data_IF_032138960342
#
_entry.id   IF_032138960342
#
_cell.length_a   1.000
_cell.length_b   1.000
_cell.length_c   1.000
_cell.angle_alpha   90.00
_cell.angle_beta   90.00
_cell.angle_gamma   90.00
#
_symmetry.space_group_name_H-M   'P 1'
#
loop_
_entity.id
_entity.type
_entity.pdbx_description
1 polymer ?
#
# COMPACT_ATOMS: atom_id res chain seq x y z
N UNK A 1 -6.44 19.70 7.41
CA UNK A 1 -7.15 19.47 8.50
C UNK A 1 -6.49 17.90 8.83
N UNK A 2 -6.18 17.62 9.86
CA UNK A 2 -6.07 16.17 10.24
C UNK A 2 -6.83 15.18 10.36
N UNK A 3 -6.45 13.91 9.39
CA UNK A 3 -7.32 12.97 9.23
C UNK A 3 -7.72 12.26 9.77
N UNK A 4 -8.85 11.59 10.17
CA UNK A 4 -9.53 10.83 11.83
C UNK A 4 -9.52 9.90 11.12
N UNK A 5 -8.19 8.98 11.71
CA UNK A 5 -9.06 7.39 11.45
C UNK A 5 -10.12 6.98 12.06
N UNK A 6 -10.50 6.10 11.93
CA UNK A 6 -11.35 5.16 12.79
C UNK A 6 -11.49 3.77 13.14
N UNK A 7 -11.38 3.30 14.72
CA UNK A 7 -11.04 2.04 15.52
C UNK A 7 -12.18 1.14 15.19
N UNK A 8 -11.94 0.12 14.61
CA UNK A 8 -13.03 -0.55 14.03
C UNK A 8 -13.75 -1.66 14.92
N UNK A 9 -12.32 -2.04 16.17
CA UNK A 9 -12.40 -2.78 16.99
C UNK A 9 -11.13 -4.45 16.84
N UNK A 10 -11.14 -4.27 18.09
CA UNK A 10 -9.71 -6.08 18.16
C UNK A 10 -9.43 -6.58 16.69
N UNK A 11 -8.60 -7.03 15.89
CA UNK A 11 -8.29 -7.90 15.57
C UNK A 11 -9.25 -9.02 15.69
N UNK A 12 -10.00 -9.68 14.24
CA UNK A 12 -10.28 -10.99 14.78
C UNK A 12 -9.41 -12.11 14.81
N UNK A 13 -9.21 -13.39 15.60
CA UNK A 13 -8.41 -14.37 15.92
C UNK A 13 -8.54 -15.43 15.15
N UNK A 14 -9.83 -15.37 14.09
CA UNK A 14 -9.33 -16.23 13.04
C UNK A 14 -9.93 -16.14 11.65
N UNK A 15 -8.99 -15.52 11.31
CA UNK A 15 -8.90 -14.71 9.93
C UNK A 15 -8.09 -15.43 9.00
N UNK A 16 -8.22 -16.21 7.88
CA UNK A 16 -7.67 -16.76 7.02
C UNK A 16 -7.77 -16.05 5.62
N UNK A 17 -7.16 -15.80 4.74
CA UNK A 17 -7.55 -14.82 3.40
C UNK A 17 -7.77 -16.07 2.65
N UNK A 18 -9.16 -16.32 1.88
CA UNK A 18 -9.68 -17.19 1.00
C UNK A 18 -8.49 -16.80 -0.12
N UNK A 19 -8.70 -18.10 -0.92
CA UNK A 19 -8.02 -18.51 -2.10
C UNK A 19 -8.83 -17.14 -3.55
N UNK A 20 -10.05 -16.80 -3.67
CA UNK A 20 -10.45 -16.16 -4.83
C UNK A 20 -9.63 -14.75 -4.49
N UNK A 21 -9.36 -14.23 -2.77
CA UNK A 21 -9.02 -13.29 -2.77
C UNK A 21 -8.00 -12.88 -3.18
N UNK A 22 -6.61 -13.57 -3.49
CA UNK A 22 -6.00 -13.65 -4.38
C UNK A 22 -5.55 -13.63 -6.12
N UNK A 23 -6.62 -13.47 -6.37
CA UNK A 23 -7.21 -13.31 -8.12
C UNK A 23 -7.33 -11.63 -7.88
N UNK A 24 -6.99 -11.21 -9.25
CA UNK A 24 -6.85 -10.10 -9.82
C UNK A 24 -8.09 -9.60 -10.42
N UNK A 25 -8.87 -8.51 -10.33
CA UNK A 25 -9.65 -7.71 -11.03
C UNK A 25 -8.98 -6.77 -11.71
N UNK A 26 -9.31 -6.29 -12.81
CA UNK A 26 -9.30 -5.41 -13.55
C UNK A 26 -9.47 -4.31 -12.72
N UNK A 27 -8.73 -3.53 -12.74
CA UNK A 27 -9.25 -1.75 -11.94
C UNK A 27 -9.00 -1.10 -13.03
N UNK A 28 -7.43 -0.55 -13.83
CA UNK A 28 -7.51 0.09 -14.80
C UNK A 28 -5.87 0.29 -15.64
N UNK A 29 -5.70 0.74 -16.55
CA UNK A 29 -4.26 0.49 -17.32
C UNK A 29 -4.49 1.85 -18.08
N UNK A 30 -2.60 1.80 -18.08
CA UNK A 30 -2.40 2.82 -19.13
C UNK A 30 -1.68 2.79 -20.34
N UNK A 31 -0.88 3.21 -21.08
CA UNK A 31 -0.25 2.90 -22.28
C UNK A 31 0.87 2.01 -21.74
N UNK A 32 0.98 2.03 -20.65
CA UNK A 32 2.86 1.45 -20.11
C UNK A 32 2.69 0.46 -18.69
N UNK A 33 1.31 0.61 -18.05
CA UNK A 33 1.16 0.16 -16.54
C UNK A 33 -0.13 -0.96 -16.64
N UNK A 34 -0.79 -1.45 -15.94
CA UNK A 34 -1.69 -1.71 -15.83
C UNK A 34 -1.95 -2.15 -14.23
N UNK A 35 -2.69 -1.72 -13.03
CA UNK A 35 -3.11 -1.92 -11.90
C UNK A 35 -4.00 -2.88 -11.79
N UNK A 36 -3.97 -3.89 -11.21
CA UNK A 36 -5.07 -5.31 -10.89
C UNK A 36 -5.36 -5.15 -9.35
N UNK A 37 -6.47 -5.17 -9.27
CA UNK A 37 -6.91 -5.42 -7.45
C UNK A 37 -7.31 -6.39 -7.26
N UNK A 38 -6.70 -6.96 -5.61
CA UNK A 38 -7.11 -7.70 -5.37
C UNK A 38 -7.56 -7.76 -3.90
N UNK A 39 -8.15 -8.93 -3.38
CA UNK A 39 -9.47 -8.70 -2.61
C UNK A 39 -10.44 -7.79 -2.88
N UNK A 40 -11.15 -7.79 -4.06
CA UNK A 40 -12.43 -6.98 -4.21
C UNK A 40 -13.20 -8.31 -5.32
N UNK A 41 -14.47 -7.41 -5.37
CA UNK A 41 -15.40 -7.72 -6.02
C UNK A 41 -16.23 -7.27 -7.27
N UNK A 42 -17.20 -7.82 -8.23
CA UNK A 42 -17.94 -6.80 -9.32
C UNK A 42 -18.99 -6.43 -8.55
N UNK A 43 -19.15 -4.40 -8.82
CA UNK A 43 -20.66 -4.50 -8.72
C UNK A 43 -20.82 -3.79 -9.58
N UNK A 44 -22.14 -3.79 -9.50
CA UNK A 44 -23.16 -3.18 -10.35
C UNK A 44 -23.53 -1.59 -9.97
N UNK A 45 -23.09 -0.55 -10.27
CA UNK A 45 -23.52 1.16 -9.82
C UNK A 45 -24.88 1.35 -10.74
N UNK A 46 -25.67 1.33 -9.21
CA UNK A 46 -27.38 1.37 -9.49
C UNK A 46 -27.85 2.90 -10.24
N UNK A 47 -26.51 3.78 -10.31
CA UNK A 47 -26.89 4.89 -10.78
C UNK A 47 -26.71 5.10 -12.19
N UNK A 48 -25.68 4.05 -12.81
CA UNK A 48 -25.17 4.43 -14.21
C UNK A 48 -24.87 2.53 -15.23
N UNK A 49 -25.51 1.59 -14.54
CA UNK A 49 -25.06 0.33 -14.70
C UNK A 49 -24.41 0.00 -14.80
N UNK A 50 -23.10 0.78 -14.70
CA UNK A 50 -21.66 0.43 -15.27
C UNK A 50 -21.10 -0.96 -14.18
N UNK A 51 -20.25 -1.82 -14.35
CA UNK A 51 -19.84 -2.33 -13.45
C UNK A 51 -18.29 -1.70 -13.04
N UNK A 52 -18.53 -1.89 -11.66
CA UNK A 52 -17.05 -1.31 -10.94
C UNK A 52 -16.59 -2.25 -9.87
N UNK A 53 -15.04 -1.93 -9.29
CA UNK A 53 -14.26 -3.34 -8.95
C UNK A 53 -14.40 -2.38 -7.31
N UNK A 54 -15.04 -2.68 -6.40
CA UNK A 54 -15.23 -2.58 -5.15
C UNK A 54 -14.60 -3.55 -4.29
N UNK A 55 -14.38 -3.30 -3.12
CA UNK A 55 -13.58 -4.02 -2.18
C UNK A 55 -14.44 -5.22 -1.81
N UNK A 56 -14.51 -6.75 -1.47
CA UNK A 56 -15.10 -7.92 -1.33
C UNK A 56 -14.84 -7.84 0.40
N UNK A 57 -16.08 -7.91 0.91
CA UNK A 57 -15.92 -8.20 2.48
C UNK A 57 -15.35 -9.24 2.55
N UNK A 58 -15.52 -10.54 2.35
CA UNK A 58 -15.09 -11.33 2.35
C UNK A 58 -13.39 -11.92 2.54
N UNK A 59 -12.55 -10.66 1.81
CA UNK A 59 -11.34 -10.74 1.75
C UNK A 59 -10.83 -10.09 3.35
N UNK A 60 -11.46 -9.81 3.90
CA UNK A 60 -10.66 -8.84 4.96
C UNK A 60 -10.90 -9.43 6.14
N UNK A 61 -10.37 -8.88 7.16
CA UNK A 61 -10.67 -9.23 8.52
C UNK A 61 -12.08 -9.33 9.00
N UNK A 62 -12.63 -7.91 9.27
CA UNK A 62 -13.53 -7.55 9.76
C UNK A 62 -15.13 -7.09 8.89
N UNK A 63 -14.64 -8.00 7.47
CA UNK A 63 -16.05 -8.15 6.46
C UNK A 63 -16.38 -6.87 6.06
N UNK A 64 -17.68 -7.07 5.82
CA UNK A 64 -18.62 -5.88 5.69
C UNK A 64 -18.07 -4.18 6.75
N UNK A 65 -17.68 -4.53 7.79
CA UNK A 65 -17.51 -3.13 8.51
C UNK A 65 -16.04 -3.01 8.01
N UNK A 66 -14.94 -3.35 7.48
CA UNK A 66 -14.17 -3.39 6.68
C UNK A 66 -14.09 -2.50 5.53
N UNK A 67 -14.79 -2.99 3.94
CA UNK A 67 -15.12 -2.62 2.84
C UNK A 67 -15.60 -1.45 3.31
N UNK A 68 -16.76 -1.74 4.31
CA UNK A 68 -17.69 -0.11 3.91
C UNK A 68 -17.05 0.89 4.56
N UNK A 69 -16.23 1.00 5.27
CA UNK A 69 -15.35 1.55 5.94
C UNK A 69 -14.36 2.29 4.86
N UNK A 70 -13.32 1.83 4.18
CA UNK A 70 -12.71 1.80 3.42
C UNK A 70 -13.34 2.74 2.51
N UNK A 71 -14.25 2.11 1.70
CA UNK A 71 -15.21 2.50 0.90
C UNK A 71 -15.38 4.00 1.05
N UNK A 72 -16.48 4.41 2.09
CA UNK A 72 -17.06 5.65 2.75
C UNK A 72 -16.32 6.38 3.28
N UNK A 73 -14.92 5.51 3.62
CA UNK A 73 -14.08 7.10 4.01
C UNK A 73 -12.78 6.96 3.29
N UNK A 74 -13.31 7.32 1.91
CA UNK A 74 -11.82 7.55 0.95
C UNK A 74 -10.60 8.28 0.98
N UNK A 75 -11.40 9.41 1.85
CA UNK A 75 -9.61 9.81 2.84
C UNK A 75 -9.69 9.88 4.42
N UNK A 76 -10.22 8.82 4.91
CA UNK A 76 -10.02 8.64 6.13
C UNK A 76 -9.85 7.26 6.77
N UNK A 77 -8.37 6.53 6.86
CA UNK A 77 -8.41 5.32 6.85
C UNK A 77 -9.32 4.97 8.30
N UNK A 78 -9.13 3.32 8.11
CA UNK A 78 -9.70 2.40 9.46
C UNK A 78 -8.07 1.98 10.11
N UNK A 79 -8.54 1.34 11.37
CA UNK A 79 -7.41 0.29 11.91
C UNK A 79 -7.76 -0.72 13.25
N UNK A 80 -7.34 -1.94 12.99
CA UNK A 80 -7.54 -2.43 13.78
C UNK A 80 -7.14 -1.94 15.11
N UNK A 81 -7.70 -1.81 16.93
CA UNK A 81 -6.65 -1.85 18.06
C UNK A 81 -7.69 -2.40 19.06
N UNK A 82 -6.89 -2.81 20.01
CA UNK A 82 -5.86 -3.86 19.86
C UNK A 82 -4.95 -5.20 19.24
N UNK A 83 -3.78 -4.40 18.28
CA UNK A 83 -3.58 -5.59 17.37
C UNK A 83 -2.00 -5.45 17.51
N UNK A 84 -1.36 -6.30 17.35
CA UNK A 84 0.41 -6.93 17.68
C UNK A 84 0.68 -7.14 16.63
N UNK A 85 0.11 -7.97 15.91
CA UNK A 85 0.69 -9.08 14.09
C UNK A 85 -0.85 -9.21 13.35
N UNK A 86 0.03 -9.01 11.98
CA UNK A 86 -0.90 -9.22 11.18
C UNK A 86 -1.63 -10.57 10.78
N UNK A 87 -3.15 -10.46 10.33
CA UNK A 87 -3.87 -11.75 10.16
C UNK A 87 -2.97 -12.69 9.24
N UNK A 88 -3.51 -13.94 9.13
CA UNK A 88 -2.96 -15.25 8.30
C UNK A 88 -3.24 -14.94 6.96
N UNK A 89 -2.09 -14.65 6.21
CA UNK A 89 -2.18 -14.69 4.71
C UNK A 89 -1.38 -12.82 4.00
N UNK A 90 -1.25 -12.22 5.56
CA UNK A 90 -0.48 -11.07 5.28
C UNK A 90 0.55 -11.07 5.87
N UNK A 91 1.90 -9.85 5.74
CA UNK A 91 2.94 -9.57 6.24
C UNK A 91 3.26 -8.44 6.70
N UNK A 92 3.83 -8.16 7.69
CA UNK A 92 4.14 -6.52 8.12
C UNK A 92 5.08 -5.91 7.48
N UNK A 93 4.57 -4.97 6.62
CA UNK A 93 5.06 -4.40 5.62
C UNK A 93 5.72 -2.90 5.94
N UNK A 94 5.06 -2.47 7.23
CA UNK A 94 5.61 -1.61 7.82
C UNK A 94 5.95 -1.52 9.31
N UNK A 95 6.46 -1.22 10.36
CA UNK A 95 5.61 -0.73 11.61
C UNK A 95 6.34 0.32 12.16
N UNK A 96 6.08 0.90 13.31
CA UNK A 96 6.49 2.07 13.72
C UNK A 96 5.87 3.19 14.01
N UNK A 97 6.37 4.37 14.10
CA UNK A 97 5.62 5.62 14.97
C UNK A 97 5.63 6.43 13.33
N UNK A 98 5.81 5.83 12.03
CA UNK A 98 6.46 6.27 10.78
C UNK A 98 4.99 7.32 10.35
N UNK A 99 5.15 8.51 10.44
CA UNK A 99 4.16 9.45 10.94
C UNK A 99 3.32 9.65 9.16
N UNK A 100 3.60 9.35 8.01
CA UNK A 100 3.77 9.71 6.63
C UNK A 100 2.58 8.10 6.44
N UNK A 101 3.00 7.05 6.76
CA UNK A 101 2.40 5.50 7.05
C UNK A 101 1.10 5.49 7.98
N UNK A 102 1.17 6.49 9.47
CA UNK A 102 0.20 6.16 10.21
C UNK A 102 0.03 7.83 10.45
N UNK A 103 -0.34 8.37 9.73
CA UNK A 103 -1.33 9.64 10.30
C UNK A 103 -2.53 9.64 11.87
N UNK A 104 -2.01 10.40 12.32
CA UNK A 104 -2.88 10.47 13.61
C UNK A 104 -2.09 9.37 14.69
N UNK A 105 -1.49 8.97 14.99
CA UNK A 105 -0.92 8.40 15.55
C UNK A 105 -0.65 9.24 17.39
N UNK A 106 -1.48 8.66 18.38
CA UNK A 106 -1.16 9.12 19.77
C UNK A 106 0.58 8.87 20.35
N UNK A 107 0.86 10.00 21.12
CA UNK A 107 2.27 9.47 21.77
C UNK A 107 1.64 8.15 22.42
N UNK A 108 2.92 7.83 21.91
CA UNK A 108 3.21 5.51 22.77
C UNK A 108 2.32 4.83 21.64
N UNK A 109 1.32 4.91 20.78
CA UNK A 109 0.59 4.00 20.03
C UNK A 109 1.80 3.69 18.75
N UNK A 110 1.52 2.42 19.17
CA UNK A 110 2.65 1.55 17.79
C UNK A 110 1.88 1.61 16.67
N UNK A 111 2.49 1.60 15.23
CA UNK A 111 1.28 0.97 13.94
C UNK A 111 2.18 0.23 12.97
N UNK A 112 1.35 -0.68 12.61
CA UNK A 112 1.85 -1.93 12.08
C UNK A 112 0.51 -2.25 10.49
N UNK A 113 1.55 -1.64 9.59
CA UNK A 113 0.69 -2.12 8.33
C UNK A 113 0.72 -3.29 7.63
N UNK A 114 -0.11 -3.74 7.19
CA UNK A 114 -0.24 -5.75 6.89
C UNK A 114 -0.78 -5.61 5.47
N UNK A 115 0.29 -6.28 4.39
CA UNK A 115 -0.36 -6.50 3.28
C UNK A 115 0.21 -7.74 3.08
N UNK A 116 -0.73 -7.77 1.97
CA UNK A 116 -1.19 -9.59 1.43
C UNK A 116 0.31 -10.22 1.17
N UNK A 117 0.98 -11.48 1.56
CA UNK A 117 1.96 -12.20 1.48
C UNK A 117 2.15 -12.05 0.01
N UNK A 118 3.75 -11.09 -0.23
CA UNK A 118 4.22 -10.86 -1.67
C UNK A 118 4.02 -9.68 -2.11
N UNK A 119 3.62 -8.80 -1.40
CA UNK A 119 3.44 -7.41 -1.89
C UNK A 119 4.22 -6.27 -0.76
N UNK A 120 4.23 -5.15 -1.10
CA UNK A 120 4.87 -4.47 -0.29
C UNK A 120 4.40 -2.89 -0.29
N UNK A 121 4.59 -2.40 1.11
CA UNK A 121 3.93 -0.96 1.04
C UNK A 121 3.85 0.12 0.39
N UNK A 122 3.25 1.05 -0.31
CA UNK A 122 3.65 1.95 -0.35
C UNK A 122 2.99 3.36 -0.08
N UNK A 123 4.07 4.16 0.13
CA UNK A 123 3.51 5.55 1.08
C UNK A 123 2.93 6.47 -0.16
N UNK A 124 3.36 6.43 -0.98
CA UNK A 124 2.67 7.57 -1.83
C UNK A 124 1.31 7.53 -2.34
N UNK A 125 0.71 5.73 -2.63
CA UNK A 125 -0.46 5.60 -3.17
C UNK A 125 -1.07 4.73 -2.22
N UNK A 126 -0.72 5.04 -0.57
CA UNK A 126 -1.18 3.79 0.48
C UNK A 126 -2.12 2.54 -0.27
N UNK A 127 -1.31 2.34 -0.28
CA UNK A 127 -2.00 0.79 -0.97
C UNK A 127 -0.77 -0.18 -0.83
N UNK A 128 -1.08 -1.67 -1.10
CA UNK A 128 0.14 -2.25 -1.10
C UNK A 128 -0.08 -2.84 -2.39
N UNK A 129 1.22 -2.93 -2.85
CA UNK A 129 1.88 -3.03 -4.69
C UNK A 129 2.61 -4.02 -4.54
N UNK A 130 2.03 -5.06 -5.79
CA UNK A 130 3.26 -5.91 -5.95
C UNK A 130 3.80 -6.17 -7.57
N UNK A 131 4.93 -5.98 -8.23
CA UNK A 131 4.91 -6.02 -9.46
C UNK A 131 4.74 -7.98 -9.92
N UNK A 132 3.70 -7.88 -11.38
CA UNK A 132 3.35 -9.39 -11.49
C UNK A 132 3.98 -9.50 -13.01
N UNK A 133 4.68 -10.56 -13.16
CA UNK A 133 4.82 -11.19 -14.27
C UNK A 133 3.85 -11.83 -14.87
N UNK A 134 2.98 -12.57 -14.22
CA UNK A 134 1.73 -12.96 -14.77
C UNK A 134 0.37 -13.04 -13.90
N UNK A 135 -0.81 -12.74 -14.29
CA UNK A 135 -1.66 -13.39 -13.69
C UNK A 135 -3.15 -13.74 -14.15
N UNK A 136 -4.04 -14.07 -13.50
CA UNK A 136 -5.43 -14.17 -13.62
C UNK A 136 -6.14 -13.07 -14.23
N UNK A 137 -6.31 -12.69 -14.89
CA UNK A 137 -6.93 -11.04 -14.48
C UNK A 137 -8.69 -11.16 -14.76
N UNK A 138 -9.48 -10.93 -14.42
CA UNK A 138 -11.32 -11.01 -13.78
C UNK A 138 -11.26 -9.45 -14.78
N UNK A 139 -12.08 -9.58 -15.35
CA UNK A 139 -12.78 -8.02 -16.00
C UNK A 139 -14.25 -8.13 -15.19
N UNK A 140 -15.03 -7.35 -15.16
CA UNK A 140 -16.20 -6.91 -14.54
C UNK A 140 -16.87 -6.74 -15.74
N UNK A 141 -17.83 -7.38 -16.14
CA UNK A 141 -19.23 -7.32 -17.26
C UNK A 141 -20.33 -7.05 -16.40
N UNK A 142 -20.85 -5.82 -17.07
CA UNK A 142 -22.48 -5.37 -16.54
C UNK A 142 -23.52 -6.08 -16.85
N UNK A 143 -23.31 -7.28 -17.39
CA UNK A 143 -24.68 -8.36 -17.38
C UNK A 143 -24.75 -9.38 -16.29
N UNK A 144 -23.39 -9.66 -16.01
CA UNK A 144 -23.28 -10.66 -14.99
C UNK A 144 -22.42 -10.47 -14.06
N UNK A 145 -22.96 -10.18 -12.39
CA UNK A 145 -22.01 -9.48 -11.33
C UNK A 145 -20.85 -10.88 -11.17
N UNK A 146 -20.54 -11.86 -12.68
CA UNK A 146 -19.48 -12.83 -11.71
C UNK A 146 -18.58 -12.90 -13.03
N UNK A 147 -17.40 -12.79 -12.61
CA UNK A 147 -16.09 -12.91 -13.19
C UNK A 147 -15.89 -13.75 -14.78
N UNK A 148 -17.01 -13.07 -15.96
CA UNK A 148 -17.07 -13.76 -16.98
C UNK A 148 -15.90 -13.88 -17.45
N UNK A 149 -14.59 -13.73 -17.31
CA UNK A 149 -13.51 -13.86 -18.46
C UNK A 149 -12.32 -13.63 -17.86
N UNK A 150 -11.40 -14.80 -17.47
CA UNK A 150 -9.85 -14.90 -16.79
C UNK A 150 -8.99 -14.79 -18.13
N UNK A 151 -8.40 -13.92 -18.02
CA UNK A 151 -7.13 -13.34 -19.16
C UNK A 151 -5.99 -13.35 -18.72
N UNK A 152 -4.93 -14.48 -18.89
CA UNK A 152 -3.45 -14.79 -18.09
C UNK A 152 -3.19 -13.53 -19.11
N UNK A 153 -2.71 -12.61 -18.47
CA UNK A 153 -1.55 -11.59 -18.95
C UNK A 153 -0.51 -12.04 -18.90
N UNK A 154 0.42 -12.30 -20.33
CA UNK A 154 1.70 -12.56 -20.33
C UNK A 154 2.17 -11.07 -21.09
N UNK A 155 2.62 -10.25 -21.03
CA UNK A 155 3.05 -9.31 -21.35
C UNK A 155 4.36 -8.97 -21.34
N UNK A 156 5.34 -8.62 -22.66
CA UNK A 156 6.62 -8.22 -22.72
C UNK A 156 6.93 -6.83 -22.78
N UNK A 157 5.67 -5.61 -23.12
CA UNK A 157 6.08 -4.99 -23.42
C UNK A 157 5.27 -3.68 -22.20
N UNK A 158 3.78 -4.33 -21.60
CA UNK A 158 3.21 -3.67 -20.34
C UNK A 158 3.69 -3.51 -18.96
N UNK A 159 3.85 -3.15 -17.75
CA UNK A 159 4.00 -3.55 -16.42
C UNK A 159 2.73 -3.76 -15.80
N UNK A 160 2.57 -5.04 -15.30
CA UNK A 160 1.65 -5.26 -14.27
C UNK A 160 1.43 -5.07 -12.91
N UNK A 161 0.88 -4.48 -12.21
CA UNK A 161 0.85 -4.03 -10.41
C UNK A 161 0.06 -4.92 -10.07
N UNK A 162 -0.35 -5.44 -9.34
CA UNK A 162 -1.56 -6.34 -7.95
C UNK A 162 -1.34 -5.00 -7.33
N UNK A 163 -2.78 -5.31 -6.97
CA UNK A 163 -2.90 -3.59 -5.53
C UNK A 163 -3.61 -4.19 -4.59
N UNK A 164 -3.82 -4.14 -3.58
CA UNK A 164 -4.51 -4.11 -2.12
C UNK A 164 -4.80 -3.12 -1.05
N UNK A 165 -5.89 -3.41 -0.29
CA UNK A 165 -5.73 -2.82 0.51
C UNK A 165 -5.07 -2.87 1.62
N UNK A 166 -4.45 -2.02 2.47
CA UNK A 166 -3.35 -2.11 3.11
C UNK A 166 -4.02 -2.14 4.71
N UNK A 167 -4.36 -3.49 5.40
CA UNK A 167 -4.41 -3.61 7.09
C UNK A 167 -4.21 -2.68 8.18
N UNK A 168 -4.67 -1.58 8.21
CA UNK A 168 -4.03 -0.91 9.94
C UNK A 168 -4.07 -1.60 10.70
N UNK A 169 -2.61 -1.77 11.96
CA UNK A 169 -2.78 -2.23 13.33
C UNK A 169 -2.66 -1.21 14.14
N UNK A 170 -3.15 -0.77 15.03
CA UNK A 170 -2.77 -0.38 16.29
C UNK A 170 -2.90 -0.79 17.92
N UNK A 171 -1.55 -0.83 18.71
CA UNK A 171 -1.35 -0.45 19.59
C UNK A 171 -0.56 -0.45 20.73
N UNK A 172 -0.91 0.09 21.97
CA UNK A 172 0.07 0.53 22.75
C UNK A 172 0.55 -0.53 23.94
N UNK A 173 1.75 -0.32 24.49
CA UNK A 173 2.23 -1.26 25.59
C UNK A 173 1.40 -1.82 26.55
N UNK A 174 0.39 -0.77 27.01
CA UNK A 174 -0.78 -1.63 27.67
C UNK A 174 -1.69 -2.68 27.17
N UNK A 175 -1.83 -2.78 25.85
CA UNK A 175 -2.51 -3.58 25.31
C UNK A 175 -1.93 -4.77 25.38
N UNK A 176 -0.30 -5.26 25.35
CA UNK A 176 0.29 -6.29 25.57
C UNK A 176 -0.34 -6.66 26.92
N UNK A 177 -1.08 -8.58 26.49
CA UNK A 177 -0.65 -9.09 27.66
C UNK A 177 0.05 -9.23 28.60
N UNK A 178 0.15 -8.70 29.92
CA UNK A 178 0.92 -8.71 30.54
C UNK A 178 1.72 -9.92 30.87
N UNK A 179 2.70 -10.12 30.40
CA UNK A 179 3.28 -11.82 30.70
C UNK A 179 3.58 -11.45 32.10
N UNK A 180 2.09 -12.34 33.06
CA UNK A 180 2.80 -13.01 34.42
C UNK A 180 3.97 -13.47 33.69
N UNK A 181 4.93 -13.29 34.27
CA UNK A 181 6.05 -14.59 34.25
C UNK A 181 5.42 -14.99 35.83
N UNK A 182 4.63 -16.49 35.43
CA UNK A 182 4.56 -17.58 36.68
C UNK A 182 5.48 -17.55 37.52
N UNK A 183 5.69 -16.95 38.72
CA UNK A 183 7.02 -17.41 39.37
C UNK A 183 7.10 -19.01 39.29
N UNK A 184 8.08 -19.58 38.11
CA UNK A 184 8.31 -21.14 38.36
C UNK A 184 8.78 -21.40 40.00
N UNK A 185 7.70 -21.96 40.64
CA UNK A 185 8.13 -22.39 42.09
C UNK A 185 8.75 -23.51 41.49
N UNK A 186 10.05 -24.31 41.77
CA UNK A 186 10.87 -25.02 41.52
C UNK A 186 10.45 -26.07 42.77
N UNK A 187 9.22 -27.07 42.47
CA UNK A 187 8.76 -27.76 43.69
C UNK A 187 10.31 -29.14 43.44
N UNK A 188 10.90 -28.84 44.40
CA UNK A 188 11.66 -29.83 44.93
C UNK A 188 11.70 -31.47 45.27
N UNK A 189 11.23 -31.97 43.83
CA UNK A 189 10.83 -33.45 43.79
C UNK A 189 12.54 -33.93 44.52
N UNK A 190 12.66 -34.33 45.51
CA UNK A 190 13.72 -34.87 46.22
C UNK A 190 13.50 -36.61 45.56
N UNK A 191 14.36 -36.81 44.38
CA UNK A 191 14.97 -38.29 43.87
C UNK A 191 16.13 -38.26 44.44
N UNK A 192 16.57 -39.78 44.87
CA UNK A 192 18.13 -40.21 45.19
C UNK A 192 18.92 -39.94 44.36
N UNK A 193 20.56 -40.46 45.00
CA UNK A 193 21.54 -39.63 44.12
C UNK A 193 22.10 -39.99 42.49
N UNK A 194 23.10 -39.09 41.72
CA UNK A 194 22.98 -39.59 40.13
C UNK A 194 24.14 -40.60 40.36
N UNK A 195 24.31 -41.30 39.47
CA UNK A 195 25.28 -42.26 39.10
C UNK A 195 25.96 -41.56 38.18
N UNK A 196 26.93 -41.28 37.94
CA UNK A 196 28.10 -39.79 37.36
C UNK A 196 27.44 -40.21 35.65
N UNK A 197 27.32 -39.11 34.67
CA UNK A 197 27.68 -38.99 33.22
C UNK A 197 27.94 -37.93 32.82
N UNK A 198 29.17 -37.51 32.74
CA UNK A 198 30.05 -36.16 32.60
C UNK A 198 29.09 -35.86 31.69
N UNK A 199 28.40 -34.91 30.49
CA UNK A 199 27.64 -34.37 30.09
C UNK A 199 28.19 -32.96 29.73
N UNK A 200 28.83 -32.77 28.82
CA UNK A 200 29.59 -30.99 28.73
C UNK A 200 28.45 -30.25 28.25
N UNK A 201 28.89 -28.99 28.96
CA UNK A 201 28.49 -27.68 29.01
C UNK A 201 28.38 -27.43 27.31
N UNK A 202 27.13 -26.32 27.00
CA UNK A 202 27.03 -26.13 25.61
C UNK A 202 27.81 -24.90 25.72
N UNK A 203 28.95 -24.41 25.15
CA UNK A 203 29.38 -23.26 24.94
C UNK A 203 29.05 -23.10 23.78
N UNK A 204 28.33 -21.99 23.46
CA UNK A 204 26.99 -21.43 21.63
C UNK A 204 26.70 -20.70 22.07
N UNK A 205 27.08 -19.28 21.80
CA UNK A 205 26.18 -17.73 21.80
C UNK A 205 24.85 -18.24 20.77
N UNK A 206 23.92 -17.81 20.93
CA UNK A 206 22.81 -17.89 20.08
C UNK A 206 22.64 -17.50 18.55
N UNK A 207 22.14 -17.84 17.64
CA UNK A 207 22.72 -17.38 16.22
C UNK A 207 22.10 -16.28 15.44
N UNK A 208 21.23 -15.10 16.53
CA UNK A 208 20.41 -14.37 16.44
C UNK A 208 21.65 -13.34 16.76
N UNK A 209 22.86 -13.03 17.55
CA UNK A 209 23.51 -12.71 17.42
C UNK A 209 24.69 -12.44 16.37
N UNK A 210 24.89 -13.18 15.51
CA UNK A 210 25.77 -13.37 14.19
C UNK A 210 25.31 -12.63 13.06
N UNK A 211 24.41 -12.47 13.52
CA UNK A 211 23.79 -12.00 11.63
C UNK A 211 23.88 -10.31 11.86
N UNK A 212 23.41 -9.84 13.02
CA UNK A 212 24.05 -8.67 13.29
C UNK A 212 24.56 -7.70 12.33
N UNK A 213 26.04 -8.41 12.58
CA UNK A 213 27.32 -7.70 12.17
C UNK A 213 27.71 -7.76 10.77
N UNK A 214 26.73 -8.80 10.38
CA UNK A 214 27.31 -8.56 8.52
C UNK A 214 26.90 -7.92 7.67
N UNK A 215 25.81 -7.44 7.98
CA UNK A 215 24.74 -5.91 7.20
C UNK A 215 25.22 -4.78 7.10
N UNK A 216 26.02 -4.17 8.43
CA UNK A 216 26.43 -2.75 8.83
C UNK A 216 27.76 -2.37 7.61
N UNK A 217 28.54 -3.23 7.08
CA UNK A 217 29.62 -2.76 5.83
C UNK A 217 29.30 -2.80 4.86
N UNK A 218 28.13 -3.44 4.24
CA UNK A 218 28.03 -2.78 2.54
C UNK A 218 27.34 -1.57 3.00
N UNK A 219 27.02 -1.37 3.43
CA UNK A 219 25.40 0.14 3.62
C UNK A 219 26.51 1.19 3.98
N UNK A 220 27.58 0.82 5.01
CA UNK A 220 28.55 2.17 4.65
C UNK A 220 29.42 2.47 3.42
N UNK A 221 29.66 1.40 2.99
CA UNK A 221 30.94 1.37 1.78
C UNK A 221 29.61 1.94 0.50
N UNK A 222 28.22 1.47 0.26
CA UNK A 222 27.21 1.72 -0.92
C UNK A 222 26.88 3.66 -0.37
N UNK A 223 26.87 3.75 1.17
CA UNK A 223 26.48 5.27 1.36
C UNK A 223 27.66 6.53 0.86
N UNK A 224 28.97 5.86 1.12
CA UNK A 224 30.22 6.70 0.95
C UNK A 224 30.18 6.89 -1.21
N UNK A 225 29.91 5.49 -1.74
CA UNK A 225 30.30 5.80 -3.27
C UNK A 225 28.74 6.54 -3.62
N UNK A 226 27.77 6.53 -3.10
CA UNK A 226 26.48 7.74 -3.67
C UNK A 226 26.99 9.72 -3.16
N UNK A 227 27.67 9.28 -2.41
CA UNK A 227 28.33 10.67 -1.57
C UNK A 227 29.74 11.21 -2.47
N UNK A 228 30.18 10.35 -2.59
CA UNK A 228 31.44 10.19 -4.18
C UNK A 228 30.79 10.94 -5.67
N UNK A 229 29.75 10.36 -5.90
CA UNK A 229 29.33 10.36 -7.42
C UNK A 229 28.55 11.90 -6.88
N UNK A 230 27.73 12.25 -6.25
CA UNK A 230 26.88 13.53 -6.42
C UNK A 230 28.16 14.32 -6.35
N UNK A 231 29.34 14.35 -5.38
CA UNK A 231 30.41 15.64 -5.85
C UNK A 231 31.31 15.62 -7.01
N UNK A 232 31.54 14.46 -7.71
CA UNK A 232 31.66 14.25 -8.97
C UNK A 232 30.78 14.89 -9.59
N UNK A 233 29.46 14.68 -9.69
CA UNK A 233 28.56 15.40 -10.64
C UNK A 233 28.44 16.52 -10.71
N UNK A 234 28.34 17.07 -9.00
CA UNK A 234 28.17 18.68 -9.05
C UNK A 234 29.57 19.62 -9.60
N UNK A 235 30.92 19.02 -9.54
CA UNK A 235 32.13 19.19 -10.06
C UNK A 235 31.73 19.25 -11.60
N UNK A 236 31.60 18.66 -12.24
CA UNK A 236 31.23 18.77 -13.52
C UNK A 236 30.19 19.67 -14.46
N UNK A 237 29.78 20.49 -13.46
CA UNK A 237 28.83 20.98 -13.94
C UNK A 237 29.26 22.95 -13.30
N UNK A 238 29.94 22.95 -12.97
CA UNK A 238 30.94 24.21 -12.81
C UNK A 238 32.32 24.53 -13.76
N UNK A 239 32.43 24.08 -15.37
CA UNK A 239 33.25 24.71 -16.03
C UNK A 239 32.96 25.56 -17.21
N UNK A 240 31.82 26.15 -16.89
CA UNK A 240 31.37 27.41 -17.90
C UNK A 240 31.26 28.76 -17.33
N UNK A 241 32.53 29.18 -17.06
CA UNK A 241 32.36 30.66 -17.01
C UNK A 241 32.44 31.67 -18.24
N UNK A 242 31.27 31.66 -18.94
CA UNK A 242 31.62 32.31 -19.77
C UNK A 242 32.30 34.28 -19.11
N UNK A 243 33.36 34.63 -19.62
CA UNK A 243 33.63 35.97 -19.81
C UNK A 243 33.05 36.64 -20.64
N UNK A 244 32.14 37.30 -20.20
CA UNK A 244 30.94 38.39 -21.31
C UNK A 244 31.84 39.96 -20.68
N UNK A 245 32.16 40.42 -21.18
CA UNK A 245 32.90 40.97 -21.49
C UNK A 245 31.52 42.03 -21.65
N UNK A 246 31.84 43.74 -20.89
CA UNK A 246 30.43 44.40 -20.78
C UNK A 246 30.35 45.25 -22.96
N UNK A 247 29.01 44.93 -22.62
CA UNK A 247 28.73 46.62 -23.75
C UNK A 247 27.01 46.74 -23.45
N UNK A 248 27.33 47.95 -22.65
CA UNK A 248 26.06 48.75 -22.53
C UNK A 248 25.46 49.26 -24.02
N UNK A 249 24.11 48.62 -24.11
CA UNK A 249 23.42 49.05 -25.45
C UNK A 249 21.92 48.82 -25.08
N UNK A 250 21.22 49.84 -25.65
CA UNK A 250 19.96 50.45 -24.98
C UNK A 250 18.77 49.35 -24.78
N UNK A 251 17.66 49.73 -24.77
CA UNK A 251 16.65 49.25 -24.53
C UNK A 251 15.62 49.57 -26.12
N UNK A 252 14.94 48.20 -26.46
CA UNK A 252 14.03 48.67 -26.89
C UNK A 252 12.45 47.67 -26.35
N UNK A 253 12.00 48.60 -26.07
CA UNK A 253 10.42 47.71 -25.63
C UNK A 253 9.55 47.11 -26.87
N UNK A 254 9.47 45.53 -26.24
CA UNK A 254 8.68 45.21 -27.78
C UNK A 254 7.30 44.63 -27.00
N UNK A 255 6.31 45.26 -28.39
CA UNK A 255 4.90 45.59 -28.16
C UNK A 255 4.58 43.46 -28.91
N UNK A 256 3.59 43.13 -27.90
CA UNK A 256 3.14 41.57 -27.78
C UNK A 256 2.04 41.68 -29.14
N UNK A 257 2.14 40.68 -30.21
CA UNK A 257 1.64 40.59 -31.09
C UNK A 257 0.46 39.50 -30.21
N UNK A 258 -0.60 39.89 -30.78
CA UNK A 258 -1.85 39.00 -30.44
C UNK A 258 -2.04 38.18 -31.24
N UNK A 259 -1.95 36.57 -30.16
CA UNK A 259 -2.37 35.21 -31.21
C UNK A 259 -4.17 35.21 -30.84
N UNK A 260 -4.91 35.54 -32.52
CA UNK A 260 -6.50 34.76 -32.28
C UNK A 260 -6.21 33.38 -31.92
N UNK A 261 -7.45 33.52 -31.75
CA UNK A 261 -7.90 31.90 -31.22
C UNK A 261 -9.31 31.65 -32.01
N UNK A 262 -9.20 30.58 -33.03
CA UNK A 262 -9.80 30.46 -33.79
C UNK A 262 -11.44 29.76 -33.13
N UNK A 263 -12.18 30.48 -33.13
CA UNK A 263 -13.76 30.18 -32.76
C UNK A 263 -14.43 28.90 -33.45
N UNK A 264 -14.30 27.67 -32.16
CA UNK A 264 -15.06 26.34 -33.00
C UNK A 264 -16.60 26.86 -32.61
N UNK A 265 -17.25 26.82 -33.93
CA UNK A 265 -18.78 26.75 -33.71
C UNK A 265 -19.02 25.09 -33.64
N UNK A 266 -19.35 24.99 -32.47
CA UNK A 266 -20.36 24.12 -32.63
C UNK A 266 -21.76 24.08 -33.23
N UNK A 267 -22.39 23.08 -33.78
CA UNK A 267 -24.08 23.10 -34.11
C UNK A 267 -24.86 23.36 -33.02
N UNK A 268 -25.50 24.16 -32.93
CA UNK A 268 -26.71 23.65 -32.48
C UNK A 268 -27.66 23.06 -32.41
N UNK A 269 -27.97 21.76 -32.00
CA UNK A 269 -29.03 20.87 -31.62
C UNK A 269 -30.38 21.36 -31.36
N UNK A 270 -30.98 21.62 -32.44
CA UNK A 270 -32.37 22.24 -31.78
C UNK A 270 -33.58 21.13 -31.48
N UNK A 271 -33.47 21.33 -30.38
CA UNK A 271 -34.73 20.63 -29.38
C UNK A 271 -35.47 20.75 -30.21
N UNK A 272 -36.57 20.14 -30.42
CA UNK A 272 -37.92 20.15 -31.13
C UNK A 272 -38.62 18.90 -30.26
N UNK A 273 -39.29 20.01 -29.29
CA UNK A 273 -40.51 19.60 -28.26
C UNK A 273 -41.41 18.62 -29.26
N UNK A 274 -41.75 17.46 -28.92
CA UNK A 274 -42.94 16.89 -29.29
C UNK A 274 -43.77 16.78 -28.17
N UNK A 275 -44.91 17.93 -27.91
CA UNK A 275 -46.11 17.29 -26.99
C UNK A 275 -46.68 16.32 -27.63
N UNK A 276 -46.99 15.59 -26.82
CA UNK A 276 -48.13 14.57 -27.07
C UNK A 276 -49.44 14.63 -26.16
N UNK A 277 -49.86 15.69 -26.47
CA UNK A 277 -51.95 15.54 -25.90
C UNK A 277 -52.41 14.55 -26.45
N UNK A 278 -53.18 13.99 -25.10
CA UNK A 278 -54.23 12.94 -25.52
C UNK A 278 -55.02 13.26 -24.77
N UNK A 279 -56.38 13.61 -25.08
CA UNK A 279 -57.99 13.79 -24.14
C UNK A 279 -58.38 12.04 -24.15
N UNK A 280 -59.40 12.46 -22.95
CA UNK A 280 -60.21 12.13 -22.26
C UNK A 280 -60.32 10.60 -22.70
#
# INVERSE_FOLDING_TARGET
MSRKLSNIGPLPTAFSLPSHCRDGLYKSCSTTSCDVQRGARCALSTASGDSSVVNDPGCWPSGDRWSTAIDLLQDDGVYFSPAVECPSGFIAAASGDVREAFPSLKNSETGIICCPSGMSYTIASRECRAQISSAVVIKCDGVVLEATSSVIVQSRTREYWAVASAVQLRFQATDLPTQTSTPTTSEASRSPPPTGTTVPAPKGLTTGAKIGVGVAVPLVAIGIAILAYIIWRRRRSSNTIPKTKGTATKEPLYELPGTRAPAHELPATQARSHVHELPE
#
